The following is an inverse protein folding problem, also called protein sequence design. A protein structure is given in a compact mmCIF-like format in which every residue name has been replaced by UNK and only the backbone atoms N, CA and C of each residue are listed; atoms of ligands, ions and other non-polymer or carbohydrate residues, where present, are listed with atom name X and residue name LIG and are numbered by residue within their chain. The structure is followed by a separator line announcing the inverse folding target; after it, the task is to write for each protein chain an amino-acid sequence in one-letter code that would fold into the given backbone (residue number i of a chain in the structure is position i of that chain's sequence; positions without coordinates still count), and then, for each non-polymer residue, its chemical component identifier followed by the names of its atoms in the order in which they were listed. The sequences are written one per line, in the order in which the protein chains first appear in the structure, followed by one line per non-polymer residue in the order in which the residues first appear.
data_IF_995033581271
#
_entry.id   IF_995033581271
#
_cell.length_a   1.000
_cell.length_b   1.000
_cell.length_c   1.000
_cell.angle_alpha   90.00
_cell.angle_beta   90.00
_cell.angle_gamma   90.00
#
_symmetry.space_group_name_H-M   'P 1'
#
loop_
_entity.id
_entity.type
_entity.pdbx_description
1 polymer ?
#
# COMPACT_ATOMS: atom_id res chain seq x y z
N UNK A 1 40.06 4.44 -28.22
CA UNK A 1 39.09 2.85 -27.26
C UNK A 1 38.35 3.52 -26.99
N UNK A 2 37.47 2.50 -26.99
CA UNK A 2 36.08 3.15 -26.93
C UNK A 2 35.88 2.01 -25.68
N UNK A 3 34.79 2.64 -24.59
CA UNK A 3 34.55 2.33 -23.52
C UNK A 3 33.58 0.81 -23.78
N UNK A 4 33.53 0.04 -23.36
CA UNK A 4 32.83 -1.08 -23.49
C UNK A 4 31.36 -1.37 -22.75
N UNK A 5 30.78 -0.17 -22.30
CA UNK A 5 29.64 -0.26 -21.06
C UNK A 5 28.68 -0.06 -21.63
N UNK A 6 28.19 0.21 -22.87
CA UNK A 6 26.58 0.54 -23.03
C UNK A 6 26.41 -1.11 -24.06
N UNK A 7 26.61 -2.02 -23.43
CA UNK A 7 25.70 -2.94 -24.09
C UNK A 7 24.73 -3.85 -22.44
N UNK A 8 24.87 -3.06 -21.50
CA UNK A 8 23.82 -3.66 -20.27
C UNK A 8 23.22 -3.05 -19.65
N UNK A 9 22.27 -1.91 -20.22
CA UNK A 9 21.13 -1.01 -20.37
C UNK A 9 20.16 -1.73 -20.30
N UNK A 10 19.91 -2.58 -21.21
CA UNK A 10 18.38 -3.22 -21.59
C UNK A 10 17.89 -4.17 -20.81
N UNK A 11 18.74 -5.00 -19.81
CA UNK A 11 18.01 -6.16 -18.66
C UNK A 11 17.80 -5.21 -17.45
N UNK A 12 17.86 -3.84 -16.82
CA UNK A 12 18.13 -3.24 -15.23
C UNK A 12 16.30 -2.98 -15.34
N UNK A 13 15.44 -3.02 -16.27
CA UNK A 13 14.07 -2.22 -15.75
C UNK A 13 13.73 -2.13 -14.85
N UNK A 14 14.27 -3.05 -13.01
CA UNK A 14 13.80 -3.16 -11.52
C UNK A 14 15.03 -3.04 -10.99
N UNK A 15 16.20 -2.89 -11.50
CA UNK A 15 17.33 -3.29 -10.06
C UNK A 15 17.85 -1.37 -10.37
N UNK A 16 18.14 -0.68 -9.07
CA UNK A 16 19.05 0.15 -8.64
C UNK A 16 20.30 -0.29 -8.64
N UNK A 17 21.22 0.55 -9.01
CA UNK A 17 22.60 0.48 -8.95
C UNK A 17 23.16 1.58 -7.95
N UNK A 18 23.62 0.70 -6.90
CA UNK A 18 24.43 2.12 -5.61
C UNK A 18 25.59 1.51 -5.86
N UNK A 19 26.76 2.35 -5.40
CA UNK A 19 27.94 2.41 -5.46
C UNK A 19 28.41 2.41 -3.98
N UNK A 20 28.42 1.26 -3.42
CA UNK A 20 29.37 0.90 -1.63
C UNK A 20 30.22 0.31 -1.72
N UNK A 21 31.46 1.32 -1.30
CA UNK A 21 32.63 1.00 -1.47
C UNK A 21 33.13 0.14 -2.95
N UNK A 22 33.01 0.64 -3.91
CA UNK A 22 33.52 0.21 -5.38
C UNK A 22 32.64 -1.18 -5.95
N UNK A 23 31.92 -0.99 -5.08
CA UNK A 23 31.14 -2.42 -5.85
C UNK A 23 29.81 -2.18 -6.13
N UNK A 24 29.21 -2.19 -7.43
CA UNK A 24 27.63 -1.96 -7.87
C UNK A 24 26.94 -2.98 -7.29
N UNK A 25 26.15 -2.63 -6.30
CA UNK A 25 24.73 -3.64 -4.95
C UNK A 25 23.69 -3.05 -6.44
N UNK A 26 23.49 -4.65 -7.10
CA UNK A 26 22.23 -4.59 -7.78
C UNK A 26 21.10 -4.65 -6.82
N UNK A 27 20.28 -3.85 -6.08
CA UNK A 27 19.01 -3.90 -5.64
C UNK A 27 17.93 -4.11 -6.65
N UNK A 28 17.17 -5.25 -5.75
CA UNK A 28 15.87 -6.00 -6.39
C UNK A 28 14.59 -4.75 -5.53
N UNK A 29 13.95 -4.35 -6.29
CA UNK A 29 12.75 -3.08 -5.89
C UNK A 29 11.45 -3.90 -5.51
N UNK A 30 11.01 -3.91 -4.50
CA UNK A 30 9.41 -4.23 -4.38
C UNK A 30 8.97 -3.91 -5.43
N UNK A 31 7.76 -4.67 -6.19
CA UNK A 31 6.94 -3.73 -7.16
C UNK A 31 6.05 -3.48 -6.28
N UNK A 32 5.27 -4.20 -5.40
CA UNK A 32 3.89 -3.78 -4.53
C UNK A 32 5.04 -3.46 -3.30
N UNK A 33 4.36 -2.42 -2.36
CA UNK A 33 4.81 -2.40 -0.93
C UNK A 33 3.22 -1.95 -0.57
N UNK A 34 2.86 -2.44 0.64
CA UNK A 34 1.77 -2.41 1.61
C UNK A 34 2.72 -1.61 2.56
N UNK A 35 1.77 -0.58 3.69
CA UNK A 35 1.90 -0.11 4.83
C UNK A 35 1.30 0.29 5.51
N UNK A 36 1.53 -0.17 6.53
CA UNK A 36 0.00 -0.17 8.38
C UNK A 36 1.18 1.24 8.75
N UNK A 37 -0.14 2.43 8.98
CA UNK A 37 0.39 3.71 9.16
C UNK A 37 0.29 4.56 10.71
N UNK A 38 1.18 3.54 11.48
CA UNK A 38 0.99 3.35 12.64
C UNK A 38 1.75 4.32 13.43
N UNK A 39 1.03 4.47 15.20
CA UNK A 39 1.92 5.34 15.56
C UNK A 39 1.71 6.99 15.66
N UNK A 40 0.97 7.09 14.85
CA UNK A 40 0.38 8.93 15.09
C UNK A 40 -0.04 9.49 16.11
N UNK A 41 -0.61 9.04 16.49
CA UNK A 41 -1.36 9.39 18.10
C UNK A 41 -0.32 9.35 19.62
N UNK A 42 0.07 8.33 19.37
CA UNK A 42 1.52 8.28 20.53
C UNK A 42 2.59 8.87 20.22
N UNK A 43 2.91 9.68 18.88
CA UNK A 43 4.14 10.39 17.92
C UNK A 43 3.46 11.86 18.65
N UNK A 44 2.21 12.32 18.30
CA UNK A 44 1.65 13.42 18.78
C UNK A 44 1.86 13.65 20.66
N UNK A 45 1.45 12.95 21.30
CA UNK A 45 1.15 12.61 22.48
C UNK A 45 3.09 12.79 23.24
N UNK A 46 4.07 12.05 22.89
CA UNK A 46 5.18 12.39 22.94
C UNK A 46 5.99 13.54 22.88
N UNK A 47 5.53 14.46 22.15
CA UNK A 47 5.72 15.90 21.77
C UNK A 47 4.75 16.94 21.99
N UNK A 48 3.80 16.52 23.23
CA UNK A 48 3.00 17.20 23.91
C UNK A 48 1.96 17.58 23.42
N UNK A 49 1.49 16.76 22.18
CA UNK A 49 0.86 17.75 20.79
C UNK A 49 -0.54 16.69 21.26
N UNK A 50 -2.04 17.09 21.17
CA UNK A 50 -3.42 16.39 20.82
C UNK A 50 -3.23 15.45 19.37
N UNK A 51 -3.97 14.09 19.48
CA UNK A 51 -4.12 12.91 18.96
C UNK A 51 -4.12 13.34 17.23
N UNK A 52 -4.79 14.30 17.40
CA UNK A 52 -5.25 14.47 15.71
C UNK A 52 -4.10 15.57 15.37
N UNK A 53 -2.94 16.09 16.10
CA UNK A 53 -1.87 16.87 15.31
C UNK A 53 -1.49 15.51 14.57
N UNK A 54 -1.23 14.44 15.25
CA UNK A 54 0.08 13.42 14.84
C UNK A 54 -0.70 13.16 13.62
N UNK A 55 -2.33 12.74 13.69
CA UNK A 55 -3.07 12.32 12.24
C UNK A 55 -3.05 13.40 11.26
N UNK A 56 -2.82 14.70 11.62
CA UNK A 56 -2.64 15.41 10.16
C UNK A 56 -1.00 15.79 9.78
N UNK A 57 0.12 15.24 10.72
CA UNK A 57 1.59 15.51 9.91
C UNK A 57 1.57 14.07 9.22
N UNK A 58 0.87 12.83 10.09
CA UNK A 58 0.66 11.63 9.25
C UNK A 58 0.20 11.86 8.01
N UNK A 59 -0.88 12.38 7.74
CA UNK A 59 -1.77 12.66 6.69
C UNK A 59 -0.34 13.27 5.08
N UNK A 60 0.26 14.21 5.90
CA UNK A 60 1.11 15.17 5.11
C UNK A 60 2.23 14.24 4.75
N UNK A 61 2.60 13.15 5.55
CA UNK A 61 3.50 12.37 5.00
C UNK A 61 3.35 11.13 4.20
N UNK A 62 2.43 11.28 3.77
CA UNK A 62 1.82 10.18 2.85
C UNK A 62 2.27 10.52 1.51
N UNK A 63 2.75 12.25 0.92
CA UNK A 63 3.17 12.70 -0.20
C UNK A 63 4.47 12.48 -0.11
N UNK A 64 5.74 12.35 0.65
CA UNK A 64 6.77 12.52 0.87
C UNK A 64 7.31 11.14 0.92
N UNK A 65 6.42 9.71 1.20
CA UNK A 65 6.90 8.49 1.29
C UNK A 65 6.30 8.15 -0.57
N UNK A 66 4.96 8.60 -0.83
CA UNK A 66 4.76 8.31 -1.95
C UNK A 66 5.77 8.81 -3.51
N UNK A 67 6.36 9.97 -2.58
CA UNK A 67 7.57 10.47 -3.91
C UNK A 67 8.65 9.34 -3.80
N UNK A 68 9.16 9.06 -2.67
CA UNK A 68 10.37 8.24 -2.32
C UNK A 68 10.18 7.01 -3.04
N UNK A 69 8.52 6.34 -2.99
CA UNK A 69 8.42 4.99 -3.63
C UNK A 69 8.35 5.34 -5.05
N UNK A 70 8.57 6.51 -5.78
CA UNK A 70 8.01 6.74 -7.14
C UNK A 70 9.85 6.90 -7.64
N UNK A 71 10.34 7.63 -6.75
CA UNK A 71 11.50 7.79 -6.90
C UNK A 71 12.48 6.50 -6.93
N UNK A 72 11.87 5.23 -6.06
CA UNK A 72 13.10 4.36 -6.04
C UNK A 72 12.52 3.46 -7.29
N UNK A 73 11.33 3.69 -7.79
CA UNK A 73 10.72 2.86 -8.79
C UNK A 73 9.35 1.81 -8.27
N UNK A 74 9.08 1.47 -7.38
CA UNK A 74 8.16 0.93 -6.39
C UNK A 74 6.83 1.65 -7.39
N UNK A 75 5.93 0.21 -7.94
CA UNK A 75 5.25 0.35 -8.85
C UNK A 75 3.72 0.49 -8.02
N UNK A 76 3.41 0.18 -7.52
CA UNK A 76 1.97 0.08 -6.24
C UNK A 76 2.57 0.45 -5.32
N UNK A 77 1.92 1.17 -4.68
CA UNK A 77 1.90 1.07 -3.29
C UNK A 77 0.52 1.32 -2.29
N UNK A 78 -0.13 0.51 -1.39
CA UNK A 78 -1.08 0.45 -0.52
C UNK A 78 -1.18 0.77 0.57
N UNK A 79 -1.81 2.12 1.18
CA UNK A 79 -2.07 2.59 2.62
C UNK A 79 -3.18 2.61 3.32
N UNK A 80 -2.70 1.83 5.02
CA UNK A 80 -4.16 1.59 5.62
C UNK A 80 -4.07 2.66 6.76
N UNK A 81 -5.10 3.57 5.92
CA UNK A 81 -5.53 5.25 6.78
C UNK A 81 -6.68 4.91 7.61
N UNK A 82 -7.91 3.89 7.53
CA UNK A 82 -8.45 4.00 8.40
C UNK A 82 -9.22 2.28 8.53
N UNK A 83 -9.01 1.53 9.47
CA UNK A 83 -9.66 0.17 9.48
C UNK A 83 -11.18 0.12 9.97
N UNK A 84 -11.80 -0.96 9.50
CA UNK A 84 -12.98 -0.86 9.73
C UNK A 84 -13.32 -1.10 11.59
N UNK A 85 -12.59 -1.63 12.28
CA UNK A 85 -12.40 -1.44 13.95
C UNK A 85 -11.99 0.12 14.22
N UNK A 86 -11.71 1.04 13.67
CA UNK A 86 -11.60 2.56 14.07
C UNK A 86 -12.52 2.62 14.33
N UNK A 87 -13.93 2.32 13.76
CA UNK A 87 -15.38 3.01 14.20
C UNK A 87 -15.52 3.21 15.70
N UNK A 88 -14.84 1.96 16.13
CA UNK A 88 -15.07 1.64 17.60
C UNK A 88 -13.98 2.82 18.75
N UNK A 89 -13.42 4.03 18.29
CA UNK A 89 -12.93 4.92 18.83
C UNK A 89 -14.08 6.15 18.98
N UNK A 90 -13.53 6.55 20.16
CA UNK A 90 -14.47 7.98 20.51
C UNK A 90 -15.23 8.35 19.19
N UNK A 91 -16.00 9.02 19.19
CA UNK A 91 -16.77 9.57 18.09
C UNK A 91 -16.34 11.00 17.48
N UNK A 92 -15.31 11.90 18.49
CA UNK A 92 -14.62 13.01 18.23
C UNK A 92 -13.13 12.73 17.31
N UNK A 93 -12.90 11.66 17.51
CA UNK A 93 -11.69 10.87 16.84
C UNK A 93 -12.12 10.40 15.70
N UNK A 94 -13.00 9.79 15.27
CA UNK A 94 -13.82 9.45 14.29
C UNK A 94 -14.28 10.40 13.25
N UNK A 95 -14.74 11.30 13.93
CA UNK A 95 -15.34 12.43 12.99
C UNK A 95 -14.11 13.41 12.57
N UNK A 96 -12.74 13.66 13.35
CA UNK A 96 -11.60 14.24 13.05
C UNK A 96 -10.87 13.59 11.76
N UNK A 97 -10.87 12.47 11.68
CA UNK A 97 -10.68 11.21 11.21
C UNK A 97 -10.80 11.47 9.70
N UNK A 98 -12.06 11.60 9.46
CA UNK A 98 -13.00 11.10 8.23
C UNK A 98 -12.74 12.66 7.68
N UNK A 99 -12.91 14.18 8.68
CA UNK A 99 -12.76 15.46 7.64
C UNK A 99 -11.27 15.27 7.59
N UNK A 100 -10.12 14.65 7.69
CA UNK A 100 -8.84 14.70 7.28
C UNK A 100 -8.76 13.89 6.44
N UNK A 101 -9.43 12.46 5.98
CA UNK A 101 -9.38 11.75 5.09
C UNK A 101 -10.51 12.77 3.50
N UNK A 102 -11.35 12.93 4.38
CA UNK A 102 -11.96 13.65 2.79
C UNK A 102 -11.03 14.94 2.46
N UNK A 103 -10.60 15.81 3.10
CA UNK A 103 -9.72 17.09 2.63
C UNK A 103 -8.29 16.68 1.88
N UNK A 104 -7.75 15.13 2.69
CA UNK A 104 -6.90 14.74 1.54
C UNK A 104 -6.97 13.89 0.34
N UNK A 105 -8.10 13.22 0.66
CA UNK A 105 -8.29 13.31 -1.18
C UNK A 105 -9.14 14.14 -1.98
N UNK A 106 -9.06 15.68 -1.11
CA UNK A 106 -9.88 16.74 -2.46
C UNK A 106 -8.18 17.07 -2.60
N UNK A 107 -7.06 17.15 -1.99
CA UNK A 107 -5.97 17.10 -2.43
C UNK A 107 -5.49 16.80 -3.49
N UNK A 108 -5.33 15.37 -3.26
CA UNK A 108 -5.18 14.36 -4.43
C UNK A 108 -5.50 14.64 -6.16
N UNK A 109 -6.68 15.13 -5.63
CA UNK A 109 -7.01 15.18 -6.97
C UNK A 109 -6.66 16.40 -7.81
N UNK A 110 -5.82 17.38 -6.99
CA UNK A 110 -5.49 18.00 -7.67
C UNK A 110 -4.02 17.82 -7.97
N UNK A 111 -3.67 16.91 -7.26
CA UNK A 111 -1.78 16.80 -7.35
C UNK A 111 -1.64 15.30 -8.08
N UNK A 112 -2.88 14.49 -8.11
CA UNK A 112 -2.60 12.76 -9.37
C UNK A 112 -2.10 13.14 -10.61
N UNK A 113 -2.55 14.42 -10.88
CA UNK A 113 -1.64 14.35 -12.43
C UNK A 113 -0.46 14.80 -12.70
N UNK A 114 -0.73 16.15 -11.53
CA UNK A 114 0.93 16.45 -11.23
C UNK A 114 2.17 15.38 -11.58
N UNK A 115 1.73 14.66 -10.30
CA UNK A 115 2.67 13.67 -9.53
C UNK A 115 2.66 12.01 -10.57
N UNK A 116 1.49 12.29 -11.80
CA UNK A 116 1.42 10.93 -12.52
C UNK A 116 1.39 10.15 -11.38
N UNK A 117 0.52 10.37 -10.25
CA UNK A 117 -0.10 9.05 -9.73
C UNK A 117 -1.94 8.44 -9.77
N UNK A 118 -1.86 7.02 -10.10
CA UNK A 118 -3.01 6.51 -10.03
C UNK A 118 -3.51 5.85 -9.06
N UNK A 119 -4.67 6.76 -8.58
CA UNK A 119 -4.99 6.47 -7.33
C UNK A 119 -6.38 6.17 -7.14
N UNK A 120 -6.43 4.86 -6.34
CA UNK A 120 -7.49 4.28 -6.07
C UNK A 120 -7.71 3.94 -4.40
N UNK A 121 -9.06 3.85 -4.11
CA UNK A 121 -9.44 3.71 -2.48
C UNK A 121 -10.18 1.82 -2.59
N UNK A 122 -9.84 1.37 -1.42
CA UNK A 122 -9.94 -0.39 -1.24
C UNK A 122 -10.81 -0.16 0.02
N UNK A 123 -12.25 -0.63 0.44
CA UNK A 123 -12.33 -1.05 1.46
C UNK A 123 -14.12 -0.41 1.62
N UNK A 124 -15.09 -0.77 2.26
CA UNK A 124 -16.45 -0.52 1.79
C UNK A 124 -16.73 0.94 1.97
N UNK A 125 -16.96 1.56 1.13
CA UNK A 125 -17.45 2.84 1.12
C UNK A 125 -18.77 3.12 1.37
N UNK A 126 -19.65 2.39 1.05
CA UNK A 126 -21.03 2.51 1.62
C UNK A 126 -21.27 3.29 3.11
N UNK A 127 -20.38 2.87 3.78
CA UNK A 127 -20.81 3.68 5.74
C UNK A 127 -20.16 5.58 5.73
N UNK A 128 -19.51 5.86 3.94
CA UNK A 128 -18.88 6.83 3.79
C UNK A 128 -20.30 8.36 3.70
N UNK A 129 -19.90 9.12 4.01
CA UNK A 129 -21.17 9.92 3.32
C UNK A 129 -20.87 10.36 2.03
N UNK A 130 -22.41 10.58 1.45
CA UNK A 130 -22.37 10.21 0.29
C UNK A 130 -21.74 11.59 -0.34
N UNK A 131 -20.78 12.85 0.18
CA UNK A 131 -20.03 13.87 -0.15
C UNK A 131 -18.61 12.78 -0.74
N UNK A 132 -18.15 12.38 0.73
CA UNK A 132 -16.86 11.71 0.13
C UNK A 132 -16.86 10.66 -0.53
N UNK A 133 -18.24 9.63 -0.49
CA UNK A 133 -18.09 8.82 -1.84
C UNK A 133 -18.18 9.34 -3.28
N UNK A 134 -18.60 10.74 -3.65
CA UNK A 134 -18.46 11.39 -4.43
C UNK A 134 -16.94 11.95 -5.25
N UNK A 135 -16.67 11.79 -3.70
CA UNK A 135 -15.26 12.35 -4.09
C UNK A 135 -13.97 11.45 -4.42
N UNK A 136 -14.58 10.22 -4.11
CA UNK A 136 -13.80 9.06 -4.11
C UNK A 136 -13.84 8.55 -5.95
N UNK A 137 -15.00 8.86 -6.37
CA UNK A 137 -15.23 8.28 -7.78
C UNK A 137 -14.73 9.58 -8.27
N UNK A 138 -14.21 10.64 -7.93
CA UNK A 138 -13.92 11.86 -8.68
C UNK A 138 -12.50 11.50 -8.89
N UNK A 139 -11.77 11.52 -8.11
CA UNK A 139 -10.52 10.76 -7.92
C UNK A 139 -9.90 9.91 -8.71
N UNK A 140 -10.41 8.73 -8.63
CA UNK A 140 -10.34 7.86 -9.19
C UNK A 140 -10.35 8.01 -11.02
N UNK A 141 -11.60 8.26 -11.36
CA UNK A 141 -12.02 9.14 -12.89
C UNK A 141 -10.42 10.05 -13.44
N UNK A 142 -10.66 11.33 -12.53
CA UNK A 142 -9.27 12.03 -12.82
C UNK A 142 -8.01 11.07 -12.72
N UNK A 143 -7.39 10.22 -11.95
CA UNK A 143 -6.40 9.97 -12.06
C UNK A 143 -5.90 8.33 -12.92
N UNK A 144 -7.24 8.17 -13.27
CA UNK A 144 -7.31 6.71 -14.40
C UNK A 144 -6.41 6.51 -15.54
N UNK A 145 -6.27 8.19 -16.17
CA UNK A 145 -5.31 7.58 -17.14
C UNK A 145 -3.56 7.59 -16.66
N UNK A 146 -3.49 7.70 -15.61
CA UNK A 146 -1.62 8.31 -15.14
C UNK A 146 -1.08 6.16 -14.91
N UNK A 147 0.11 6.54 -15.58
CA UNK A 147 0.97 5.05 -15.23
C UNK A 147 2.22 4.84 -14.67
N UNK A 148 2.14 6.36 -13.54
CA UNK A 148 3.60 6.43 -12.67
C UNK A 148 3.24 5.32 -11.06
N UNK A 149 3.02 5.91 -10.29
CA UNK A 149 2.61 5.18 -9.01
C UNK A 149 1.34 4.77 -8.94
N UNK A 150 0.90 3.58 -8.64
CA UNK A 150 -0.50 3.20 -8.40
C UNK A 150 -0.27 2.97 -7.03
N UNK A 151 -1.46 4.24 -6.41
CA UNK A 151 -1.73 4.69 -5.07
C UNK A 151 -2.89 3.89 -4.46
N UNK A 152 -3.08 3.08 -3.63
CA UNK A 152 -4.04 2.17 -2.94
C UNK A 152 -4.36 3.01 -1.24
N UNK A 153 -5.24 3.48 -1.61
CA UNK A 153 -5.68 4.16 0.24
C UNK A 153 -6.76 3.38 0.89
N UNK A 154 -6.55 2.45 1.63
CA UNK A 154 -7.32 1.40 2.25
C UNK A 154 -8.06 2.68 3.21
N UNK A 155 -9.45 2.61 2.75
CA UNK A 155 -10.65 3.40 3.79
C UNK A 155 -11.44 2.69 4.21
N UNK A 156 -12.01 2.81 5.35
CA UNK A 156 -13.37 1.50 5.87
C UNK A 156 -13.05 0.32 5.56
N UNK A 157 -11.45 -0.49 5.25
CA UNK A 157 -11.42 -1.70 5.33
C UNK A 157 -10.78 -2.58 6.11
N UNK A 158 -11.26 -3.87 5.79
CA UNK A 158 -10.91 -4.85 7.48
C UNK A 158 -10.39 -6.68 6.04
N UNK A 159 -10.01 -7.11 5.99
CA UNK A 159 -9.71 -8.16 4.78
C UNK A 159 -10.68 -8.93 5.56
N UNK A 160 -11.12 -9.30 6.88
CA UNK A 160 -12.49 -10.34 6.72
C UNK A 160 -13.46 -9.43 5.83
N UNK A 161 -13.89 -8.45 6.16
CA UNK A 161 -14.72 -8.00 5.49
C UNK A 161 -14.94 -7.86 4.35
N UNK A 162 -13.99 -7.52 3.36
CA UNK A 162 -13.59 -7.88 2.22
C UNK A 162 -13.88 -9.36 1.51
N UNK A 163 -13.33 -9.92 2.00
CA UNK A 163 -13.43 -11.01 1.59
C UNK A 163 -14.66 -11.80 1.77
N UNK A 164 -15.86 -11.50 3.43
CA UNK A 164 -17.08 -11.51 2.83
C UNK A 164 -18.19 -10.96 2.15
N UNK A 165 -17.54 -9.74 1.22
CA UNK A 165 -18.28 -8.77 0.44
C UNK A 165 -18.06 -9.75 -1.04
N UNK A 166 -16.82 -10.49 -1.07
CA UNK A 166 -15.98 -11.20 -2.39
C UNK A 166 -16.93 -12.01 -2.18
N UNK A 167 -17.06 -12.96 -1.23
CA UNK A 167 -17.81 -14.27 -1.19
C UNK A 167 -19.33 -14.20 -1.61
N UNK A 168 -20.03 -12.75 -0.98
CA UNK A 168 -21.13 -12.77 -1.20
C UNK A 168 -21.77 -12.23 -2.91
N UNK A 169 -20.67 -11.72 -3.40
CA UNK A 169 -20.95 -11.20 -5.25
C UNK A 169 -20.75 -12.10 -5.91
N UNK A 170 -19.87 -12.94 -5.54
CA UNK A 170 -19.46 -14.67 -6.28
C UNK A 170 -20.81 -15.16 -5.84
N UNK A 171 -21.44 -15.52 -4.74
CA UNK A 171 -22.70 -16.05 -4.51
C UNK A 171 -23.84 -15.65 -5.43
N UNK A 172 -24.08 -14.45 -6.05
CA UNK A 172 -24.52 -13.82 -6.52
C UNK A 172 -25.05 -14.18 -8.20
N UNK A 173 -23.60 -14.04 -8.52
CA UNK A 173 -23.01 -14.32 -9.79
C UNK A 173 -23.42 -15.96 -10.15
N UNK A 174 -23.48 -16.93 -9.10
CA UNK A 174 -23.52 -18.05 -9.43
C UNK A 174 -25.02 -18.54 -9.14
N UNK A 175 -25.70 -17.35 -8.63
CA UNK A 175 -27.31 -17.99 -8.40
C UNK A 175 -28.04 -16.94 -9.66
N UNK A 176 -27.61 -16.04 -10.26
CA UNK A 176 -27.67 -15.57 -11.03
C UNK A 176 -27.13 -16.37 -12.59
N UNK A 177 -26.43 -17.00 -12.64
CA UNK A 177 -26.20 -17.75 -13.43
C UNK A 177 -25.15 -17.54 -14.64
N UNK A 178 -24.02 -16.42 -14.32
CA UNK A 178 -23.65 -16.01 -14.72
C UNK A 178 -21.91 -16.41 -14.00
N UNK A 179 -21.86 -17.19 -13.24
CA UNK A 179 -20.93 -18.16 -13.00
C UNK A 179 -20.91 -19.09 -12.49
N UNK A 180 -20.59 -20.18 -12.55
CA UNK A 180 -20.35 -22.05 -11.76
C UNK A 180 -19.43 -22.32 -10.98
N UNK A 181 -19.62 -22.91 -10.06
CA UNK A 181 -19.34 -22.98 -8.68
C UNK A 181 -18.09 -24.14 -9.07
N UNK A 182 -17.93 -25.03 -10.46
CA UNK A 182 -16.85 -25.97 -11.32
C UNK A 182 -15.75 -24.70 -11.60
N UNK A 183 -15.78 -23.23 -11.36
CA UNK A 183 -14.95 -22.41 -12.18
C UNK A 183 -14.21 -21.60 -11.14
N UNK A 184 -14.27 -22.07 -9.54
CA UNK A 184 -13.74 -21.44 -8.59
C UNK A 184 -12.49 -22.27 -7.95
N UNK A 185 -11.78 -21.00 -8.27
CA UNK A 185 -10.15 -21.19 -8.01
C UNK A 185 -10.19 -19.60 -7.08
N UNK A 186 -8.50 -20.19 -6.52
CA UNK A 186 -8.00 -18.72 -5.93
C UNK A 186 -8.36 -17.51 -7.02
N UNK A 187 -7.71 -17.45 -8.31
CA UNK A 187 -7.66 -16.43 -9.33
C UNK A 187 -9.35 -15.86 -9.01
N UNK A 188 -10.19 -17.13 -9.91
CA UNK A 188 -11.65 -16.55 -9.16
C UNK A 188 -11.55 -15.30 -8.21
N UNK A 189 -11.56 -16.31 -7.26
CA UNK A 189 -12.04 -15.27 -5.89
C UNK A 189 -10.83 -14.08 -5.72
N UNK A 190 -10.02 -13.62 -5.89
CA UNK A 190 -9.18 -12.96 -6.35
C UNK A 190 -9.68 -12.31 -7.06
N UNK A 191 -9.97 -11.84 -8.11
CA UNK A 191 -11.45 -10.82 -8.90
C UNK A 191 -12.14 -10.11 -8.52
N UNK A 192 -12.89 -10.88 -7.38
CA UNK A 192 -14.16 -10.57 -6.44
C UNK A 192 -13.30 -9.76 -5.59
N UNK A 193 -11.93 -9.77 -5.22
CA UNK A 193 -11.42 -8.81 -3.94
C UNK A 193 -11.25 -6.87 -4.70
N UNK A 194 -11.36 -6.33 -3.32
CA UNK A 194 -11.12 -4.72 -3.79
C UNK A 194 -9.85 -4.62 -4.25
N UNK A 195 -8.80 -5.35 -4.34
CA UNK A 195 -7.95 -5.43 -4.97
C UNK A 195 -7.71 -5.68 -6.42
N UNK A 196 -8.49 -6.39 -6.90
CA UNK A 196 -8.50 -6.64 -8.24
C UNK A 196 -7.87 -5.91 -9.32
N UNK A 197 -6.61 -7.05 -10.20
CA UNK A 197 -6.38 -6.09 -10.75
C UNK A 197 -4.60 -5.54 -10.46
N UNK A 198 -4.66 -5.40 -8.85
CA UNK A 198 -3.51 -4.96 -8.46
C UNK A 198 -2.99 -6.35 -8.07
N UNK A 199 -0.96 -6.20 -8.45
CA UNK A 199 -0.21 -7.65 -7.88
C UNK A 199 -0.22 -7.88 -6.54
N UNK A 200 -0.35 -8.64 -5.53
CA UNK A 200 -0.17 -8.93 -4.11
C UNK A 200 0.96 -8.61 -3.62
N UNK A 201 1.37 -7.55 -2.24
CA UNK A 201 2.25 -6.96 -1.95
C UNK A 201 3.07 -7.81 -1.72
N UNK A 202 4.77 -7.65 -2.40
CA UNK A 202 6.39 -7.86 -2.07
C UNK A 202 6.96 -7.45 -0.46
N UNK A 203 6.13 -6.64 -0.11
CA UNK A 203 6.72 -6.10 1.01
C UNK A 203 5.73 -5.45 1.73
N UNK A 204 5.52 -6.14 3.08
CA UNK A 204 4.55 -5.29 4.36
C UNK A 204 5.27 -4.54 5.25
N UNK A 205 5.38 -3.04 5.25
CA UNK A 205 5.81 -2.49 6.22
C UNK A 205 4.82 -2.23 7.58
N UNK A 206 5.19 -1.67 8.52
CA UNK A 206 4.49 -1.84 9.66
C UNK A 206 5.34 -0.88 10.69
N UNK A 207 4.80 0.42 11.00
CA UNK A 207 5.23 1.37 11.45
C UNK A 207 5.20 1.53 13.20
N UNK A 208 5.83 1.91 14.07
CA UNK A 208 5.56 1.34 16.10
C UNK A 208 5.80 1.13 16.46
N UNK A 209 6.87 0.06 15.87
CA UNK A 209 6.86 -1.25 16.66
C UNK A 209 5.71 -2.54 16.82
N UNK A 210 4.75 -2.23 16.25
CA UNK A 210 3.80 -3.37 16.94
C UNK A 210 4.23 -4.34 15.15
N UNK A 211 3.61 -5.70 16.07
CA UNK A 211 3.87 -7.00 15.02
C UNK A 211 2.81 -7.44 14.58
N UNK A 212 2.29 -7.16 14.33
CA UNK A 212 0.78 -7.97 14.00
C UNK A 212 0.12 -7.22 12.63
N UNK A 213 -0.98 -8.00 11.53
CA UNK A 213 -1.42 -7.28 10.86
C UNK A 213 -2.22 -6.36 10.73
N UNK A 214 -3.47 -6.64 11.95
CA UNK A 214 -4.56 -6.06 12.53
C UNK A 214 -5.72 -6.05 11.32
N UNK A 215 -6.06 -7.44 11.04
CA UNK A 215 -7.07 -7.25 9.31
C UNK A 215 -6.50 -6.54 8.39
N UNK A 216 -5.45 -6.53 7.93
CA UNK A 216 -5.08 -5.68 6.78
C UNK A 216 -4.72 -6.81 5.86
N UNK A 217 -4.94 -6.78 4.79
CA UNK A 217 -4.82 -7.35 3.56
C UNK A 217 -4.06 -8.80 3.49
N UNK A 218 -5.04 -10.00 4.26
CA UNK A 218 -4.70 -11.34 4.96
C UNK A 218 -5.02 -12.22 4.04
N UNK A 219 -5.74 -11.71 2.83
CA UNK A 219 -5.07 -12.63 1.17
C UNK A 219 -4.33 -12.27 0.79
N UNK A 220 -4.03 -10.89 0.15
CA UNK A 220 -3.02 -10.59 -0.25
C UNK A 220 -1.62 -10.90 -0.23
N UNK A 221 -1.10 -10.75 1.20
CA UNK A 221 -0.05 -10.82 2.17
C UNK A 221 0.83 -12.42 2.14
N UNK A 222 -0.15 -13.73 1.50
CA UNK A 222 0.15 -14.71 1.89
C UNK A 222 1.88 -15.39 1.56
N UNK A 223 2.46 -14.38 0.88
CA UNK A 223 3.70 -14.59 0.52
C UNK A 223 4.64 -13.62 0.43
N UNK A 224 4.14 -12.16 1.02
CA UNK A 224 5.11 -11.27 1.22
C UNK A 224 6.50 -11.20 2.33
N UNK A 225 7.01 -10.19 2.18
CA UNK A 225 8.28 -10.28 3.04
C UNK A 225 7.38 -8.83 4.61
N UNK A 226 7.70 -9.14 5.63
CA UNK A 226 7.60 -8.26 6.51
C UNK A 226 8.51 -7.62 7.24
N UNK A 227 8.67 -6.18 6.99
CA UNK A 227 9.09 -5.17 7.94
C UNK A 227 8.63 -4.37 9.05
N UNK A 228 8.90 -4.66 10.41
CA UNK A 228 8.45 -3.92 11.23
C UNK A 228 9.60 -3.25 12.16
N UNK A 229 9.29 -1.87 12.25
CA UNK A 229 10.11 -0.73 12.60
C UNK A 229 9.60 0.34 13.82
N UNK A 230 10.40 0.22 14.55
CA UNK A 230 9.97 1.15 16.08
C UNK A 230 9.87 2.92 15.30
N UNK A 231 10.05 3.23 14.30
CA UNK A 231 9.95 4.45 13.74
C UNK A 231 8.25 4.74 13.36
N UNK A 232 7.51 6.18 14.30
CA UNK A 232 6.32 5.98 13.93
C UNK A 232 5.91 6.68 12.51
N UNK A 233 5.07 6.44 12.24
CA UNK A 233 4.62 6.95 10.69
C UNK A 233 5.22 8.52 10.34
N UNK A 234 4.76 9.16 11.74
CA UNK A 234 4.78 10.82 10.89
C UNK A 234 6.24 10.90 11.22
N UNK A 235 7.52 10.45 11.32
CA UNK A 235 8.95 10.41 11.35
C UNK A 235 9.55 9.43 9.85
N UNK A 236 8.37 8.51 9.59
CA UNK A 236 9.01 7.79 8.56
C UNK A 236 9.20 8.16 7.31
N UNK A 237 10.16 8.36 6.88
CA UNK A 237 10.75 8.96 5.74
C UNK A 237 11.36 8.41 4.50
N UNK A 238 12.38 8.69 3.44
CA UNK A 238 12.83 8.08 2.98
C UNK A 238 13.97 7.01 2.83
N UNK A 239 14.26 7.64 4.01
CA UNK A 239 15.79 6.84 4.82
C UNK A 239 15.08 5.66 5.24
N UNK A 240 13.72 5.78 6.25
CA UNK A 240 13.00 4.39 7.10
C UNK A 240 12.71 3.49 5.49
N UNK A 241 12.39 3.82 4.46
CA UNK A 241 11.77 3.00 3.24
C UNK A 241 13.14 2.20 2.51
N UNK A 242 14.00 3.17 2.63
CA UNK A 242 15.40 2.66 1.83
C UNK A 242 15.66 2.07 2.71
N UNK A 243 15.64 1.42 4.03
CA UNK A 243 16.14 0.53 5.11
C UNK A 243 15.07 -0.82 4.92
N UNK A 244 13.69 -0.56 4.76
CA UNK A 244 12.57 -2.03 4.84
C UNK A 244 13.34 -2.28 3.41
N UNK A 245 13.41 -1.77 2.45
CA UNK A 245 13.77 -2.26 0.98
C UNK A 245 15.21 -3.11 1.25
N UNK A 246 16.04 -2.41 1.42
CA UNK A 246 17.11 -3.20 2.14
C UNK A 246 16.99 -4.27 2.80
N UNK A 247 16.21 -4.32 3.85
CA UNK A 247 16.03 -5.85 4.79
C UNK A 247 15.34 -6.62 3.97
N UNK A 248 14.13 -5.99 2.73
CA UNK A 248 13.76 -7.31 1.78
C UNK A 248 14.62 -7.59 0.76
N UNK A 249 15.52 -7.20 0.72
CA UNK A 249 17.07 -8.02 -0.66
C UNK A 249 17.71 -8.92 0.25
N UNK A 250 18.06 -8.88 1.42
CA UNK A 250 18.69 -9.59 2.62
C UNK A 250 17.74 -11.25 2.19
N UNK A 251 16.60 -11.46 2.14
CA UNK A 251 15.71 -12.39 2.50
C UNK A 251 15.97 -13.21 0.92
N UNK A 252 15.84 -14.31 1.06
CA UNK A 252 15.39 -15.14 -0.02
C UNK A 252 13.87 -15.66 -0.26
N UNK A 253 13.27 -15.44 -1.07
CA UNK A 253 11.62 -15.75 -1.27
C UNK A 253 11.47 -17.09 -2.28
N UNK A 254 11.28 -17.90 -1.33
CA UNK A 254 11.79 -19.22 -1.42
C UNK A 254 9.92 -20.15 -2.63
N UNK A 255 8.88 -20.10 -2.16
CA UNK A 255 7.58 -19.64 -2.49
C UNK A 255 7.41 -21.29 -2.54
N UNK A 256 7.54 -22.29 -1.38
CA UNK A 256 7.64 -23.31 -1.09
C UNK A 256 8.94 -24.11 -2.06
N UNK A 257 9.56 -23.53 -2.36
CA UNK A 257 10.63 -24.65 -3.31
C UNK A 257 11.91 -24.76 -2.24
N UNK A 258 12.96 -25.91 -2.87
CA UNK A 258 14.55 -25.59 -2.17
C UNK A 258 15.54 -24.82 -2.50
N UNK A 259 15.85 -24.05 -1.95
CA UNK A 259 16.98 -23.82 -2.75
C UNK A 259 18.25 -24.47 -3.49
N UNK A 260 18.02 -23.87 -4.95
CA UNK A 260 18.99 -24.49 -5.76
C UNK A 260 20.65 -24.66 -4.86
N UNK A 261 21.06 -25.98 -4.85
CA UNK A 261 22.29 -25.40 -4.09
C UNK A 261 23.42 -24.87 -5.05
N UNK A 262 23.77 -24.37 -4.81
CA UNK A 262 24.96 -23.45 -5.47
C UNK A 262 26.10 -24.59 -5.92
N UNK A 263 26.23 -24.95 -6.91
CA UNK A 263 27.03 -26.11 -7.19
C UNK A 263 28.37 -25.24 -7.59
#
# INVERSE_FOLDING_TARGET
MACPHFHFMNECRHKVCRLWKGVVITMKIPQHVAIILDGNGRWAKSKGMPRNYGHTVGAKNVETVCKAAHDMGIKYLTMYAFSTENWNRPEGEVAALMKLLESYLKNCIKTADKNNMRVRVIGDTTRLSARFQKQIVELEAASAKNDGLNLQIAINYGSRDEMIRAMKKMCQDMENGTRQVSELNEDLFASYLDTAGIPDPDLLIRTSGEQRLSNYLLWQLAYSEFYFTDVPWPDFGKEELDKAVEAYNKRDRRFGGLAEEAK
#
